data_IF_545003707758
#
_entry.id   IF_545003707758
#
_cell.length_a   1.000
_cell.length_b   1.000
_cell.length_c   1.000
_cell.angle_alpha   90.00
_cell.angle_beta   90.00
_cell.angle_gamma   90.00
#
_symmetry.space_group_name_H-M   'P 1'
#
loop_
_entity.id
_entity.type
_entity.pdbx_description
1 polymer ?
#
# COMPACT_ATOMS: atom_id res chain seq x y z
N UNK A 1 -19.23 12.36 -10.01
CA UNK A 1 -18.64 10.92 -10.64
C UNK A 1 -17.37 11.12 -11.25
N UNK A 2 -16.37 12.47 -11.06
CA UNK A 2 -14.83 11.97 -11.43
C UNK A 2 -14.40 12.58 -13.19
N UNK A 3 -15.77 12.67 -13.79
CA UNK A 3 -15.48 13.05 -15.12
C UNK A 3 -14.91 14.73 -14.93
N UNK A 4 -14.82 15.56 -14.53
CA UNK A 4 -14.91 17.43 -14.35
C UNK A 4 -16.36 17.72 -14.80
N UNK A 5 -17.01 17.00 -15.10
CA UNK A 5 -18.50 18.18 -15.39
C UNK A 5 -19.06 18.82 -14.26
N UNK A 6 -20.33 19.60 -14.82
CA UNK A 6 -20.75 20.48 -13.36
C UNK A 6 -21.50 19.71 -12.37
N UNK A 7 -21.98 19.30 -11.50
CA UNK A 7 -22.62 19.00 -10.56
C UNK A 7 -24.11 19.22 -11.23
N UNK A 8 -24.72 18.38 -10.87
CA UNK A 8 -26.48 18.67 -11.15
C UNK A 8 -27.42 18.01 -9.89
N UNK A 9 -28.55 18.82 -10.04
CA UNK A 9 -29.69 18.58 -8.87
C UNK A 9 -30.31 17.48 -9.45
N UNK A 10 -30.68 16.18 -9.00
CA UNK A 10 -31.53 15.12 -9.33
C UNK A 10 -31.12 14.03 -8.41
N UNK A 11 -31.93 12.90 -8.86
CA UNK A 11 -31.88 11.27 -8.26
C UNK A 11 -30.76 10.76 -9.16
N UNK A 12 -30.16 9.65 -8.09
CA UNK A 12 -29.65 8.66 -8.94
C UNK A 12 -30.55 7.49 -8.52
N UNK A 13 -30.62 6.32 -9.65
CA UNK A 13 -30.81 4.82 -9.37
C UNK A 13 -29.73 4.02 -9.80
N UNK A 14 -29.87 3.29 -8.37
CA UNK A 14 -28.36 2.28 -8.60
C UNK A 14 -29.30 0.94 -8.85
N UNK A 15 -28.81 -0.47 -9.36
CA UNK A 15 -28.91 -1.60 -9.34
C UNK A 15 -28.00 -2.07 -9.28
N UNK A 16 -28.22 -3.26 -8.14
CA UNK A 16 -27.02 -4.05 -7.30
C UNK A 16 -25.79 -2.76 -7.12
N UNK A 17 -24.63 -2.99 -8.02
CA UNK A 17 -23.55 -1.70 -7.38
C UNK A 17 -23.02 -1.48 -8.50
N UNK A 18 -24.12 -0.55 -9.35
CA UNK A 18 -23.69 -0.10 -10.73
C UNK A 18 -25.41 1.19 -10.31
N UNK A 19 -24.84 2.49 -10.93
CA UNK A 19 -25.22 3.50 -11.28
C UNK A 19 -25.99 3.26 -12.66
N UNK A 20 -27.54 3.14 -13.26
CA UNK A 20 -27.86 2.40 -14.22
C UNK A 20 -28.86 4.08 -14.64
N UNK A 21 -29.17 4.68 -13.85
CA UNK A 21 -29.90 6.23 -14.05
C UNK A 21 -29.42 7.26 -13.22
N UNK A 22 -29.78 8.56 -13.65
CA UNK A 22 -29.80 9.97 -13.18
C UNK A 22 -30.21 11.06 -14.02
N UNK A 23 -31.15 11.72 -13.21
CA UNK A 23 -32.49 12.87 -13.28
C UNK A 23 -33.08 12.88 -12.23
N UNK A 24 -34.32 13.09 -12.65
CA UNK A 24 -35.74 13.03 -11.83
C UNK A 24 -36.68 12.37 -12.43
N UNK A 25 -37.44 12.16 -11.42
CA UNK A 25 -38.50 11.00 -11.47
C UNK A 25 -38.42 9.65 -12.01
N UNK A 26 -37.14 9.53 -10.88
CA UNK A 26 -36.58 7.88 -11.52
C UNK A 26 -37.47 6.27 -11.22
N UNK A 27 -39.15 6.47 -10.69
CA UNK A 27 -39.47 5.99 -10.70
C UNK A 27 -39.16 5.05 -9.44
N UNK A 28 -39.96 4.45 -8.64
CA UNK A 28 -39.81 3.20 -7.78
C UNK A 28 -38.68 2.42 -7.70
N UNK A 29 -38.26 2.48 -6.19
CA UNK A 29 -37.20 1.69 -5.88
C UNK A 29 -37.76 0.85 -4.47
N UNK A 30 -36.88 -0.45 -4.65
CA UNK A 30 -37.04 -1.28 -3.55
C UNK A 30 -36.34 -0.87 -2.06
N UNK A 31 -35.45 0.41 -1.96
CA UNK A 31 -35.38 1.34 -1.13
C UNK A 31 -34.58 2.80 -1.36
N UNK A 32 -35.42 3.65 -0.83
CA UNK A 32 -35.17 4.80 -1.18
C UNK A 32 -34.58 5.67 0.10
N UNK A 33 -33.51 6.77 -0.55
CA UNK A 33 -32.71 7.10 0.22
C UNK A 33 -32.75 8.80 0.29
N UNK A 34 -33.43 9.41 1.23
CA UNK A 34 -33.42 10.97 0.99
C UNK A 34 -32.38 11.63 1.10
N UNK A 35 -31.80 12.14 0.33
CA UNK A 35 -30.43 12.79 0.11
C UNK A 35 -30.99 14.67 0.06
N UNK A 36 -31.92 14.94 0.21
CA UNK A 36 -32.28 16.48 0.10
C UNK A 36 -31.56 17.16 1.22
N UNK A 37 -30.29 18.29 0.29
CA UNK A 37 -29.72 18.84 1.13
C UNK A 37 -28.03 18.07 1.11
N UNK A 38 -28.12 16.86 0.77
CA UNK A 38 -26.62 16.55 0.83
C UNK A 38 -26.05 16.68 -0.69
N UNK A 39 -25.04 16.14 -1.10
CA UNK A 39 -24.12 15.89 -1.94
C UNK A 39 -23.81 14.25 -2.23
N UNK A 40 -24.08 13.58 -3.50
CA UNK A 40 -23.27 12.74 -3.57
C UNK A 40 -22.23 12.55 -4.50
N UNK A 41 -20.77 12.28 -3.88
CA UNK A 41 -19.85 12.00 -4.36
C UNK A 41 -19.06 11.08 -4.61
N UNK A 42 -18.04 10.86 -5.39
CA UNK A 42 -17.24 10.06 -6.08
C UNK A 42 -16.87 9.23 -4.25
N UNK A 43 -16.68 8.32 -4.02
CA UNK A 43 -15.76 7.74 -2.96
C UNK A 43 -14.54 8.27 -2.70
N UNK A 44 -13.93 8.85 -1.71
CA UNK A 44 -12.26 9.40 -1.52
C UNK A 44 -11.58 8.21 -1.45
N UNK A 45 -10.11 7.92 -2.41
CA UNK A 45 -9.11 7.47 -2.39
C UNK A 45 -8.52 8.40 -1.35
N UNK A 46 -7.66 7.21 -0.42
CA UNK A 46 -6.69 7.32 0.36
C UNK A 46 -5.66 6.88 -0.27
N UNK A 47 -4.74 7.96 -0.85
CA UNK A 47 -3.56 7.61 -1.54
C UNK A 47 -1.93 7.30 -0.64
N UNK A 48 -2.26 7.87 0.34
CA UNK A 48 -1.16 7.26 1.52
C UNK A 48 -1.66 7.04 2.58
N UNK A 49 -1.41 5.45 2.80
CA UNK A 49 -2.32 4.75 4.03
C UNK A 49 -0.95 3.89 4.98
N UNK A 50 -1.22 3.15 5.94
CA UNK A 50 0.13 1.94 6.41
C UNK A 50 -1.11 1.10 6.88
N UNK A 51 -2.37 0.46 6.33
CA UNK A 51 -2.87 -0.40 6.89
C UNK A 51 -2.46 -1.65 6.08
N UNK A 52 -1.13 -1.78 5.99
CA UNK A 52 -0.41 -3.47 5.84
C UNK A 52 -0.66 -4.26 6.68
N UNK A 53 -0.14 -3.71 7.83
CA UNK A 53 -0.61 -5.16 8.83
C UNK A 53 -1.85 -5.20 9.62
N UNK A 54 -2.70 -3.82 9.11
CA UNK A 54 -3.98 -3.61 10.39
C UNK A 54 -5.20 -4.61 9.21
N UNK A 55 -4.84 -4.73 7.90
CA UNK A 55 -5.76 -5.62 7.03
C UNK A 55 -5.76 -7.01 7.57
N UNK A 56 -4.98 -7.51 7.85
CA UNK A 56 -4.61 -8.82 8.60
C UNK A 56 -5.58 -9.20 9.37
N UNK A 57 -6.38 -8.23 10.27
CA UNK A 57 -6.95 -8.62 11.31
C UNK A 57 -8.25 -7.83 11.15
N UNK A 58 -8.49 -6.52 11.07
CA UNK A 58 -9.29 -5.46 10.72
C UNK A 58 -9.65 -5.41 8.92
N UNK A 59 -10.47 -6.17 8.33
CA UNK A 59 -10.63 -6.29 7.10
C UNK A 59 -10.83 -4.89 6.60
N UNK A 60 -11.88 -4.35 7.26
CA UNK A 60 -12.83 -3.02 7.07
C UNK A 60 -11.84 -1.63 7.32
N UNK A 61 -10.25 -1.77 7.62
CA UNK A 61 -9.66 -0.43 7.73
C UNK A 61 -10.09 0.62 8.10
N UNK A 62 -11.11 0.37 9.36
CA UNK A 62 -11.40 1.65 9.88
C UNK A 62 -10.03 2.69 10.66
N UNK A 63 -10.47 3.52 10.81
CA UNK A 63 -11.94 4.13 10.47
C UNK A 63 -11.73 4.75 9.17
N UNK A 64 -11.10 4.75 8.11
CA UNK A 64 -11.47 5.01 6.78
C UNK A 64 -12.63 5.57 6.31
N UNK A 65 -12.88 4.11 5.72
CA UNK A 65 -14.73 3.28 5.56
C UNK A 65 -15.33 4.80 6.07
N UNK A 66 -15.58 4.99 7.42
CA UNK A 66 -16.72 5.48 7.79
C UNK A 66 -16.77 7.07 7.53
N UNK A 67 -15.60 7.48 7.12
CA UNK A 67 -15.52 8.91 6.75
C UNK A 67 -15.68 8.92 4.91
N UNK A 68 -15.85 8.31 4.69
CA UNK A 68 -16.30 8.41 3.15
C UNK A 68 -15.04 7.80 2.50
N UNK A 69 -14.23 7.28 2.27
CA UNK A 69 -12.74 6.51 1.81
C UNK A 69 -13.32 4.84 1.37
N UNK A 70 -13.65 4.76 -0.04
CA UNK A 70 -13.76 3.45 -0.82
C UNK A 70 -12.33 3.02 -1.26
N UNK A 71 -11.24 3.65 -1.24
CA UNK A 71 -9.86 2.93 -1.95
C UNK A 71 -8.97 3.52 -1.28
N UNK A 72 -8.24 2.53 -0.76
CA UNK A 72 -6.83 2.76 -0.08
C UNK A 72 -6.05 2.33 -0.79
N UNK A 73 -4.70 2.91 -0.44
CA UNK A 73 -3.23 2.45 -1.26
C UNK A 73 -2.21 2.23 -0.21
N UNK A 74 -1.63 1.13 0.12
CA UNK A 74 -0.80 0.85 1.12
C UNK A 74 0.45 0.54 0.49
N UNK A 75 1.62 -0.02 1.48
CA UNK A 75 3.16 0.09 1.00
C UNK A 75 3.74 1.19 1.11
N UNK A 76 3.03 2.13 0.88
CA UNK A 76 3.71 3.48 1.39
C UNK A 76 4.79 3.66 1.98
N UNK A 77 6.32 4.67 1.54
CA UNK A 77 7.17 4.89 2.40
C UNK A 77 8.51 3.38 1.84
N UNK A 78 7.70 2.53 1.09
CA UNK A 78 8.45 1.14 1.27
C UNK A 78 8.16 0.84 2.12
N UNK A 79 7.41 0.41 3.38
CA UNK A 79 6.76 0.07 4.68
C UNK A 79 6.07 -0.82 4.29
N UNK A 80 6.18 -2.22 4.35
CA UNK A 80 5.34 -3.39 3.96
C UNK A 80 5.56 -4.56 4.80
N UNK A 81 4.43 -5.50 5.36
CA UNK A 81 4.72 -6.70 5.81
C UNK A 81 4.75 -7.93 4.95
N UNK A 82 4.66 -7.52 3.45
CA UNK A 82 5.04 -8.47 2.33
C UNK A 82 6.31 -7.62 1.16
N UNK A 83 7.28 -8.75 0.86
CA UNK A 83 7.40 -10.13 0.99
C UNK A 83 7.78 -10.34 2.84
N UNK A 84 7.75 -11.17 3.21
CA UNK A 84 8.67 -11.65 4.82
C UNK A 84 8.62 -12.81 4.66
N UNK A 85 9.92 -13.63 5.00
CA UNK A 85 10.62 -15.03 5.42
C UNK A 85 9.83 -15.13 6.84
N UNK A 86 9.72 -16.15 6.97
CA UNK A 86 9.14 -16.55 8.92
C UNK A 86 10.24 -15.91 10.07
N UNK A 87 11.43 -16.16 9.31
CA UNK A 87 12.41 -15.84 10.19
C UNK A 87 12.64 -14.57 10.35
N UNK A 88 12.03 -13.66 9.88
CA UNK A 88 12.35 -11.97 9.63
C UNK A 88 11.36 -11.78 10.15
N UNK A 89 10.47 -11.94 10.54
CA UNK A 89 8.39 -11.88 10.78
C UNK A 89 8.90 -10.80 11.99
N UNK A 90 9.54 -10.64 13.03
CA UNK A 90 10.10 -10.11 14.00
C UNK A 90 10.81 -8.47 13.42
N UNK A 91 12.34 -8.84 13.08
CA UNK A 91 12.31 -7.91 12.06
C UNK A 91 11.75 -6.74 11.11
N UNK A 92 11.01 -7.33 10.70
CA UNK A 92 9.76 -6.38 9.95
C UNK A 92 8.64 -5.94 10.87
N UNK A 93 8.30 -6.65 11.82
CA UNK A 93 7.57 -6.01 12.48
C UNK A 93 8.40 -4.61 13.39
N UNK A 94 9.39 -4.76 13.86
CA UNK A 94 10.28 -3.58 14.42
C UNK A 94 10.35 -2.37 13.55
N UNK A 95 10.42 -2.87 12.49
CA UNK A 95 10.44 -1.97 11.23
C UNK A 95 9.31 -1.38 11.23
N UNK A 96 8.23 -1.59 11.70
CA UNK A 96 6.37 -0.66 11.53
C UNK A 96 6.46 -0.06 12.35
N UNK A 97 6.62 -0.55 14.01
CA UNK A 97 6.54 -0.01 14.86
C UNK A 97 6.31 1.29 15.19
N UNK A 98 7.11 2.02 14.66
CA UNK A 98 7.24 3.65 14.49
C UNK A 98 6.04 4.44 13.99
N UNK A 99 5.74 3.32 12.51
CA UNK A 99 5.40 4.13 11.30
C UNK A 99 4.08 3.78 11.45
N UNK A 100 3.30 2.66 12.26
CA UNK A 100 2.18 1.85 12.54
C UNK A 100 1.64 2.85 13.93
N UNK A 101 2.31 3.38 14.59
CA UNK A 101 2.56 3.95 15.91
C UNK A 101 1.85 2.78 16.86
N UNK A 102 1.73 1.70 16.53
CA UNK A 102 1.36 0.38 17.72
C UNK A 102 2.07 -0.39 18.02
N UNK A 103 1.98 -0.61 19.71
CA UNK A 103 3.21 -1.83 20.62
C UNK A 103 3.57 -3.12 19.80
N UNK A 104 4.67 -3.11 19.44
CA UNK A 104 5.45 -4.54 18.79
C UNK A 104 4.56 -5.75 19.43
N UNK A 105 4.07 -5.70 20.93
CA UNK A 105 3.09 -6.84 21.39
C UNK A 105 1.77 -6.71 20.55
N UNK A 106 0.94 -5.38 20.14
CA UNK A 106 0.11 -5.85 19.05
C UNK A 106 -0.21 -6.06 18.00
N UNK A 107 1.27 -5.78 17.16
CA UNK A 107 1.91 -5.86 16.12
C UNK A 107 1.90 -7.54 15.97
N UNK A 108 2.63 -8.55 17.17
CA UNK A 108 2.96 -9.82 17.14
C UNK A 108 1.48 -10.61 17.19
N UNK A 109 0.65 -9.86 17.74
CA UNK A 109 -0.84 -10.92 17.79
C UNK A 109 -1.59 -10.61 17.10
N UNK A 110 -1.60 -9.43 16.58
CA UNK A 110 -2.45 -8.97 15.41
C UNK A 110 -2.34 -9.56 13.88
N UNK A 111 -1.23 -9.57 13.69
CA UNK A 111 -0.77 -9.80 12.38
C UNK A 111 -0.73 -11.25 11.72
N UNK A 112 -1.49 -11.76 10.86
CA UNK A 112 -1.65 -12.96 10.16
C UNK A 112 -1.02 -13.19 9.57
N UNK A 113 -0.02 -14.32 9.51
CA UNK A 113 1.11 -14.49 8.78
C UNK A 113 0.79 -15.65 8.12
N UNK A 114 -0.48 -15.84 7.23
CA UNK A 114 -0.40 -17.16 6.05
C UNK A 114 -0.62 -16.65 4.63
N UNK A 115 1.27 -16.08 4.55
CA UNK A 115 1.71 -15.57 2.86
C UNK A 115 3.30 -15.60 3.75
N UNK A 116 4.29 -15.18 2.46
CA UNK A 116 5.31 -15.08 2.88
C UNK A 116 5.66 -14.37 1.49
N UNK A 117 5.32 -14.33 0.35
CA UNK A 117 5.38 -13.72 -0.97
C UNK A 117 4.35 -12.67 -0.58
N UNK A 118 4.85 -11.21 -2.03
CA UNK A 118 4.02 -10.46 -2.13
C UNK A 118 2.57 -10.74 -2.41
N UNK A 119 2.63 -11.86 -3.49
CA UNK A 119 1.72 -11.75 -4.45
C UNK A 119 0.36 -13.58 -3.53
N UNK A 120 1.28 -13.83 -2.50
CA UNK A 120 0.78 -14.49 -1.70
C UNK A 120 -0.10 -13.64 -0.39
N UNK A 121 0.54 -12.57 -0.12
CA UNK A 121 -0.63 -11.29 0.52
C UNK A 121 -1.37 -10.36 0.01
N UNK A 122 -1.55 -9.97 -1.68
CA UNK A 122 -2.44 -10.10 -2.05
C UNK A 122 -3.67 -10.78 -2.18
N UNK A 123 -3.32 -12.16 -2.29
CA UNK A 123 -4.18 -13.46 -2.19
C UNK A 123 -4.86 -13.59 -1.32
N UNK A 124 -4.16 -13.49 -0.23
CA UNK A 124 -4.61 -13.47 1.57
C UNK A 124 -5.77 -12.22 1.49
N UNK A 125 -5.38 -11.25 0.84
CA UNK A 125 -6.33 -10.06 1.22
C UNK A 125 -8.09 -10.24 0.34
N UNK A 126 -7.37 -10.67 -0.72
CA UNK A 126 -8.52 -11.07 -1.48
C UNK A 126 -9.48 -12.23 -1.31
N UNK A 127 -8.96 -13.23 -0.66
CA UNK A 127 -9.93 -14.36 0.06
C UNK A 127 -9.83 -14.16 1.25
N UNK A 128 -9.86 -13.23 1.99
CA UNK A 128 -10.39 -12.39 3.55
C UNK A 128 -11.45 -11.71 2.96
N UNK A 129 -11.53 -11.12 1.90
CA UNK A 129 -12.44 -9.84 1.49
C UNK A 129 -12.37 -8.89 2.33
N UNK A 130 -11.82 -7.58 1.74
CA UNK A 130 -11.68 -6.49 2.47
C UNK A 130 -12.66 -5.61 1.90
N UNK A 131 -13.09 -4.24 3.11
CA UNK A 131 -13.79 -3.24 2.70
C UNK A 131 -14.06 -2.51 1.43
N UNK A 132 -12.90 -1.74 1.59
CA UNK A 132 -12.64 -0.75 0.15
C UNK A 132 -11.53 -1.69 -0.54
N UNK A 133 -11.43 -1.09 -1.55
CA UNK A 133 -10.54 -1.67 -2.58
C UNK A 133 -8.83 -1.06 -2.15
N UNK A 134 -8.65 -1.73 -2.57
CA UNK A 134 -6.96 -1.92 -2.18
C UNK A 134 -5.89 -2.14 -3.24
N UNK A 135 -5.14 -1.11 -2.79
CA UNK A 135 -3.97 -1.34 -4.25
C UNK A 135 -2.75 -1.13 -3.14
N UNK A 136 -1.71 -1.63 -3.71
CA UNK A 136 -0.45 -2.11 -2.56
C UNK A 136 0.98 -1.85 -3.77
N UNK A 137 1.85 -1.10 -3.31
CA UNK A 137 2.89 -1.04 -3.50
C UNK A 137 3.83 -2.54 -2.85
N UNK A 138 4.93 -2.59 -3.83
CA UNK A 138 6.14 -3.47 -3.46
C UNK A 138 6.88 -2.26 -2.79
N UNK A 139 7.34 -2.66 -1.36
CA UNK A 139 7.80 -2.03 -0.34
C UNK A 139 9.15 -2.24 -0.43
N UNK A 140 10.61 -1.46 -0.57
CA UNK A 140 11.75 -1.42 -0.98
C UNK A 140 12.20 -2.24 0.45
N UNK A 141 11.79 -1.87 1.56
CA UNK A 141 12.39 -2.00 3.15
C UNK A 141 12.22 -3.57 3.40
N UNK A 142 11.18 -4.16 2.76
CA UNK A 142 10.81 -5.53 3.11
C UNK A 142 11.24 -6.22 2.22
N UNK A 143 11.07 -5.56 0.84
CA UNK A 143 12.43 -6.21 -0.09
C UNK A 143 13.61 -6.85 0.34
N UNK A 144 14.48 -5.64 0.59
CA UNK A 144 15.43 -5.81 1.13
C UNK A 144 16.04 -6.54 2.45
N UNK A 145 14.72 -6.79 3.67
CA UNK A 145 14.88 -7.61 4.26
C UNK A 145 14.47 -8.94 3.98
N UNK A 146 13.99 -9.32 2.66
CA UNK A 146 13.19 -10.65 2.33
C UNK A 146 14.39 -11.38 1.41
N UNK A 147 15.46 -10.32 1.06
CA UNK A 147 17.30 -10.88 0.41
C UNK A 147 17.88 -11.03 1.31
N UNK A 148 18.37 -10.47 2.29
CA UNK A 148 19.76 -9.87 3.10
C UNK A 148 18.83 -10.41 4.71
N UNK A 149 18.18 -10.40 5.22
CA UNK A 149 17.37 -10.37 6.59
C UNK A 149 18.35 -9.36 7.18
N UNK A 150 19.19 -9.78 8.28
CA UNK A 150 19.24 -8.58 9.34
C UNK A 150 20.84 -7.45 8.35
N UNK A 151 21.30 -8.09 7.73
CA UNK A 151 22.25 -7.10 6.99
C UNK A 151 21.43 -6.20 6.21
N UNK A 152 20.45 -5.85 5.49
CA UNK A 152 19.70 -4.87 5.08
C UNK A 152 19.44 -3.74 6.21
N UNK A 153 19.73 -4.36 7.88
CA UNK A 153 20.16 -2.72 8.31
C UNK A 153 21.34 -2.23 8.31
N UNK A 154 22.49 -3.16 7.94
CA UNK A 154 23.87 -2.77 8.28
C UNK A 154 25.05 -2.45 6.69
N UNK A 155 24.31 -2.97 5.40
CA UNK A 155 24.79 -2.69 4.23
C UNK A 155 24.35 -2.50 3.16
N UNK A 156 25.17 -1.83 2.34
CA UNK A 156 24.11 -2.07 1.02
C UNK A 156 24.36 -3.42 0.12
N UNK A 157 23.20 -3.44 -0.59
CA UNK A 157 22.79 -4.78 -1.55
C UNK A 157 24.81 -5.02 -2.28
N UNK A 158 24.66 -6.57 -3.12
CA UNK A 158 25.62 -6.62 -3.66
C UNK A 158 24.69 -7.32 -5.17
N UNK A 159 25.61 -6.92 -5.93
CA UNK A 159 25.02 -7.42 -7.32
C UNK A 159 23.67 -8.80 -7.28
N UNK A 160 24.18 -9.51 -6.76
CA UNK A 160 23.04 -11.01 -6.70
C UNK A 160 22.22 -10.51 -6.04
N UNK A 161 22.46 -9.90 -5.12
CA UNK A 161 20.67 -9.39 -3.92
C UNK A 161 20.18 -7.94 -5.09
N UNK A 162 20.84 -7.85 -5.62
CA UNK A 162 20.01 -6.73 -6.39
C UNK A 162 18.86 -6.93 -7.71
N UNK A 163 19.85 -8.75 -8.43
CA UNK A 163 18.85 -9.09 -8.83
C UNK A 163 17.96 -9.71 -8.47
N UNK A 164 17.96 -10.44 -7.13
CA UNK A 164 17.21 -10.88 -6.24
C UNK A 164 16.07 -10.16 -6.11
N UNK A 165 16.33 -9.29 -5.87
CA UNK A 165 15.55 -8.33 -5.66
C UNK A 165 14.42 -7.78 -6.84
N UNK A 166 15.54 -7.37 -8.15
CA UNK A 166 14.55 -7.15 -9.13
C UNK A 166 13.57 -8.87 -9.82
N UNK A 167 13.92 -9.42 -9.08
CA UNK A 167 12.66 -10.38 -9.71
C UNK A 167 11.85 -10.38 -9.00
N UNK A 168 11.83 -10.16 -7.29
CA UNK A 168 10.67 -9.75 -6.62
C UNK A 168 9.65 -9.27 -6.92
N UNK A 169 10.25 -7.50 -7.36
CA UNK A 169 9.43 -6.42 -7.85
C UNK A 169 8.81 -6.90 -9.50
N UNK A 170 9.70 -7.85 -10.01
CA UNK A 170 9.00 -8.12 -11.62
C UNK A 170 7.56 -9.34 -11.27
N UNK A 171 8.14 -9.95 -10.03
CA UNK A 171 7.13 -10.65 -9.80
C UNK A 171 5.63 -10.54 -9.38
N UNK A 172 5.77 -9.23 -8.41
CA UNK A 172 4.97 -8.28 -7.73
C UNK A 172 4.15 -7.51 -8.76
N UNK A 173 4.92 -7.15 -9.68
CA UNK A 173 4.33 -6.38 -10.45
C UNK A 173 3.14 -7.33 -11.27
N UNK A 174 3.66 -8.53 -12.16
CA UNK A 174 2.96 -9.47 -12.85
C UNK A 174 1.85 -9.79 -11.97
N UNK A 175 1.29 -10.21 -10.89
CA UNK A 175 0.78 -10.45 -9.72
C UNK A 175 -0.26 -9.26 -9.10
N UNK A 176 0.09 -8.41 -9.51
CA UNK A 176 -1.24 -6.75 -9.84
C UNK A 176 -0.19 -5.79 -9.04
N UNK A 177 0.37 -5.53 -8.10
CA UNK A 177 1.43 -4.88 -7.50
C UNK A 177 1.08 -3.38 -8.19
N UNK A 178 0.57 -2.37 -7.60
CA UNK A 178 0.14 -1.02 -7.81
C UNK A 178 1.83 -0.22 -8.54
N UNK A 179 2.98 -0.97 -8.15
CA UNK A 179 4.27 0.13 -8.35
C UNK A 179 5.30 -0.43 -7.00
N UNK A 180 6.45 0.18 -6.97
CA UNK A 180 7.31 0.32 -6.27
C UNK A 180 7.49 1.46 -5.16
N UNK A 181 7.22 1.52 -4.19
CA UNK A 181 7.57 1.78 -2.97
C UNK A 181 8.81 2.13 -2.21
N UNK A 182 9.64 3.54 -1.73
CA UNK A 182 10.79 3.71 -1.06
C UNK A 182 11.05 4.89 -0.57
N UNK A 183 11.82 4.97 0.48
CA UNK A 183 12.24 5.91 1.76
C UNK A 183 13.59 6.26 1.56
N UNK A 184 13.48 7.54 1.05
CA UNK A 184 15.29 7.99 1.86
C UNK A 184 15.33 9.31 2.63
N UNK A 185 13.83 9.63 3.72
CA UNK A 185 13.98 10.11 5.06
C UNK A 185 14.96 10.11 5.97
N UNK A 186 15.18 10.67 6.68
CA UNK A 186 16.08 10.63 7.87
C UNK A 186 15.18 10.39 8.60
N UNK A 187 13.77 10.91 8.78
CA UNK A 187 12.83 10.10 9.80
C UNK A 187 12.83 9.32 9.91
N UNK A 188 12.92 8.67 8.97
CA UNK A 188 11.98 7.49 8.60
C UNK A 188 13.41 6.19 9.01
N UNK A 189 12.82 5.78 10.58
CA UNK A 189 13.64 4.82 11.32
C UNK A 189 12.46 3.81 12.44
N UNK A 190 13.31 2.33 11.93
CA UNK A 190 12.64 1.44 13.45
C UNK A 190 13.21 1.53 14.26
N UNK A 191 12.87 0.76 15.35
CA UNK A 191 13.06 0.29 16.79
C UNK A 191 14.58 1.13 17.17
N UNK A 192 14.53 1.86 18.20
CA UNK A 192 15.68 2.44 18.73
C UNK A 192 16.57 3.41 18.41
N UNK A 193 15.82 3.67 16.78
CA UNK A 193 16.00 5.20 16.00
C UNK A 193 17.56 4.32 14.86
N UNK A 194 17.17 2.45 14.47
CA UNK A 194 17.75 2.51 13.58
C UNK A 194 17.38 2.56 12.03
N UNK A 195 17.95 2.97 11.02
CA UNK A 195 17.81 3.49 10.09
C UNK A 195 16.55 2.35 9.29
N UNK A 196 15.71 3.23 8.79
CA UNK A 196 15.12 1.87 7.92
C UNK A 196 16.01 0.95 6.63
N UNK A 197 15.60 -0.22 5.92
CA UNK A 197 16.25 -0.98 5.14
C UNK A 197 16.60 -0.19 3.99
N UNK A 198 15.69 0.51 3.17
CA UNK A 198 15.09 1.13 1.85
C UNK A 198 16.74 2.28 1.70
N UNK A 199 16.97 3.06 3.32
CA UNK A 199 18.28 4.39 3.47
C UNK A 199 19.33 3.74 3.12
N UNK A 200 19.79 2.20 3.03
CA UNK A 200 20.91 2.02 3.26
C UNK A 200 21.38 1.52 1.56
N UNK A 201 20.09 1.58 0.42
CA UNK A 201 20.27 1.32 -1.21
C UNK A 201 20.79 2.50 -1.54
N UNK A 202 21.66 2.28 -2.20
CA UNK A 202 22.52 3.26 -3.00
C UNK A 202 21.60 3.68 -4.07
N UNK A 203 22.62 4.08 -4.85
CA UNK A 203 21.31 4.80 -6.79
C UNK A 203 21.93 3.43 -7.57
N UNK A 204 22.92 2.67 -7.31
CA UNK A 204 22.81 1.37 -8.71
C UNK A 204 21.51 0.42 -8.30
N UNK A 205 21.37 0.26 -6.69
CA UNK A 205 19.88 -0.34 -5.89
C UNK A 205 18.45 0.27 -6.67
N UNK A 206 18.44 1.35 -6.84
CA UNK A 206 17.25 1.84 -6.79
C UNK A 206 17.30 1.83 -8.50
N UNK A 207 18.33 2.27 -9.20
CA UNK A 207 17.93 2.17 -10.18
C UNK A 207 17.54 1.36 -11.54
N UNK A 208 18.50 -0.36 -10.60
CA UNK A 208 17.49 -1.25 -11.22
C UNK A 208 16.50 -1.88 -10.80
N UNK A 209 15.59 -1.22 -9.70
CA UNK A 209 14.50 -1.73 -9.13
C UNK A 209 13.31 -1.13 -9.79
N UNK A 210 13.87 0.44 -10.04
CA UNK A 210 12.68 1.20 -10.51
C UNK A 210 12.84 0.74 -12.11
N UNK A 211 14.35 0.34 -12.72
CA UNK A 211 13.95 -0.29 -14.10
C UNK A 211 13.10 -1.61 -13.96
N UNK A 212 13.46 -2.22 -13.34
CA UNK A 212 12.58 -3.52 -12.71
C UNK A 212 10.83 -3.15 -13.01
N UNK A 213 10.67 -2.10 -11.93
CA UNK A 213 9.02 -1.71 -12.59
C UNK A 213 8.61 -1.33 -13.59
N UNK A 214 9.71 -0.40 -14.17
CA UNK A 214 9.32 0.57 -15.43
C UNK A 214 9.43 -0.67 -16.69
N UNK A 215 9.72 -1.60 -16.71
CA UNK A 215 9.87 -2.19 -17.77
C UNK A 215 8.68 -3.32 -18.17
N UNK A 216 7.44 -2.66 -17.36
CA UNK A 216 6.24 -3.33 -17.17
C UNK A 216 5.07 -2.14 -18.37
N UNK A 217 5.52 -1.15 -18.68
CA UNK A 217 5.05 0.21 -19.24
C UNK A 217 3.71 0.28 -18.26
N UNK A 218 4.04 -0.13 -17.05
CA UNK A 218 3.09 1.02 -15.68
C UNK A 218 3.41 0.69 -14.53
N UNK A 219 2.82 1.11 -13.99
CA UNK A 219 3.27 0.87 -12.33
C UNK A 219 3.61 2.37 -12.12
N UNK A 220 3.47 2.49 -10.58
CA UNK A 220 4.08 4.26 -9.97
C UNK A 220 4.75 3.60 -8.82
N UNK A 221 6.20 4.92 -9.11
CA UNK A 221 7.28 5.10 -8.76
C UNK A 221 6.84 6.09 -7.22
N UNK A 222 7.04 5.82 -5.80
CA UNK A 222 6.49 6.54 -4.76
C UNK A 222 7.75 6.46 -4.15
N UNK A 223 8.31 8.06 -3.59
CA UNK A 223 9.68 8.32 -3.17
C UNK A 223 9.08 9.07 -2.22
N UNK A 224 9.39 8.81 -0.45
CA UNK A 224 9.47 9.50 0.31
C UNK A 224 11.00 10.52 0.52
N UNK A 225 11.29 11.37 0.28
CA UNK A 225 12.59 12.32 0.38
C UNK A 225 12.72 13.20 1.93
N UNK A 226 13.53 13.08 2.01
CA UNK A 226 14.09 13.91 3.23
C UNK A 226 14.40 15.32 2.63
N UNK A 227 14.27 15.97 3.54
CA UNK A 227 14.29 17.77 3.32
C UNK A 227 15.61 18.10 2.52
N UNK A 228 16.93 17.43 2.69
CA UNK A 228 17.74 17.53 2.23
C UNK A 228 18.74 16.40 0.95
N UNK A 229 17.68 15.80 0.23
CA UNK A 229 17.98 15.34 -0.70
C UNK A 229 17.27 15.77 -1.76
N UNK A 230 18.49 16.39 -2.98
CA UNK A 230 17.87 16.85 -4.29
C UNK A 230 17.08 16.05 -5.23
N UNK A 231 15.98 16.31 -6.07
CA UNK A 231 16.26 14.99 -7.09
C UNK A 231 17.21 14.90 -7.84
N UNK A 232 18.19 15.55 -8.25
CA UNK A 232 19.56 15.89 -9.36
C UNK A 232 20.73 14.58 -8.57
N UNK A 233 20.48 14.38 -7.50
CA UNK A 233 22.04 13.35 -6.92
C UNK A 233 21.24 11.90 -6.59
#
# INVERSE_FOLDING_TARGET
>A
DGTGMPSFTGDIAVEDDIIVNRGKDLGNAKTVIDAKGLSLVPGFIDSHTHYDAQLTWDPWANPSPKLGVTTIIIGNCGFTIAPCKAEHRELTIKNLTNVEGMSLDALKKGINWNFETFPEYLKFLEDRGVGPNVAAYIGHSSVRVYVMGEEALTRKANNDEIIEMENIIKEGMINGGLGFATSTFEGHNGENGVPMPSRLADKTEMQSLIKAMSSFGRGVFMLTRGSNTSVDN
#
